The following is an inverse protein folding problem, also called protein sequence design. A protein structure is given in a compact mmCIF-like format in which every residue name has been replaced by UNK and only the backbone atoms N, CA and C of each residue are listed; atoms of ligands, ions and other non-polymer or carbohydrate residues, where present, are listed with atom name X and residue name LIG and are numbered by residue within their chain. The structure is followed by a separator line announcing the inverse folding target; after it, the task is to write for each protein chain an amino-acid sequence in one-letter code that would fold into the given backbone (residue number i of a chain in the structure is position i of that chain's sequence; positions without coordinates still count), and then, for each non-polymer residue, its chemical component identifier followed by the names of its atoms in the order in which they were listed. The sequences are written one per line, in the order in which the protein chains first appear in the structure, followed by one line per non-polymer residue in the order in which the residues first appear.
data_IF_310685560608
#
_entry.id   IF_310685560608
#
_cell.length_a   1.000
_cell.length_b   1.000
_cell.length_c   1.000
_cell.angle_alpha   90.00
_cell.angle_beta   90.00
_cell.angle_gamma   90.00
#
_symmetry.space_group_name_H-M   'P 1'
#
loop_
_entity.id
_entity.type
_entity.pdbx_description
1 polymer ?
#
# COMPACT_ATOMS: atom_id res chain seq x y z
N UNK A 1 -3.47 -15.94 26.85
CA UNK A 1 -2.04 -16.49 26.05
C UNK A 1 -1.23 -16.37 25.90
N UNK A 2 -0.01 -16.74 25.27
CA UNK A 2 1.19 -16.04 24.92
C UNK A 2 0.95 -14.79 23.51
N UNK A 3 -0.15 -15.45 22.77
CA UNK A 3 -0.53 -14.80 21.36
C UNK A 3 -1.28 -13.40 22.06
N UNK A 4 -1.79 -13.48 22.83
CA UNK A 4 -2.41 -11.88 23.31
C UNK A 4 -1.43 -10.52 23.63
N UNK A 5 -0.26 -11.54 24.55
CA UNK A 5 0.68 -10.59 25.05
C UNK A 5 1.85 -9.73 23.28
N UNK A 6 1.61 -10.68 22.66
CA UNK A 6 2.09 -9.96 21.24
C UNK A 6 1.61 -9.22 20.81
N UNK A 7 0.58 -9.51 20.33
CA UNK A 7 -1.10 -8.44 19.66
C UNK A 7 -1.11 -6.71 20.68
N UNK A 8 -0.33 -6.70 21.38
CA UNK A 8 -0.48 -5.65 22.32
C UNK A 8 0.53 -4.67 22.08
N UNK A 9 1.23 -4.82 20.95
CA UNK A 9 2.87 -4.20 20.28
C UNK A 9 2.64 -4.31 19.37
N UNK A 10 2.73 -2.24 18.76
CA UNK A 10 2.47 -1.98 17.53
C UNK A 10 4.09 -1.98 17.43
N UNK A 11 4.31 -1.75 16.16
CA UNK A 11 3.33 -2.09 15.29
C UNK A 11 2.65 -3.57 14.60
N UNK A 12 2.21 -4.03 14.68
CA UNK A 12 1.16 -5.37 14.43
C UNK A 12 1.02 -5.12 12.53
N UNK A 13 1.83 -6.72 11.96
CA UNK A 13 1.88 -7.06 11.00
C UNK A 13 1.35 -8.08 10.52
N UNK A 14 -0.26 -8.44 9.80
CA UNK A 14 -0.94 -9.02 9.21
C UNK A 14 -0.96 -9.21 7.62
N UNK A 15 0.26 -10.30 7.09
CA UNK A 15 -0.35 -10.57 5.61
C UNK A 15 -1.10 -11.67 5.62
N UNK A 16 -1.55 -12.27 4.24
CA UNK A 16 -2.30 -13.41 3.56
C UNK A 16 -2.15 -13.14 2.02
N UNK A 17 -1.96 -14.52 1.71
CA UNK A 17 -2.58 -14.70 0.36
C UNK A 17 -3.75 -14.59 -0.28
N UNK A 18 -4.51 -13.76 -0.12
CA UNK A 18 -5.97 -13.20 -0.43
C UNK A 18 -6.63 -13.57 -1.62
N UNK A 19 -7.42 -13.88 -1.95
CA UNK A 19 -8.42 -14.55 -3.10
C UNK A 19 -8.96 -13.12 -3.29
N UNK A 20 -9.10 -12.37 -4.06
CA UNK A 20 -10.53 -11.15 -4.11
C UNK A 20 -10.72 -11.61 -5.69
N UNK A 21 -12.30 -10.89 -5.26
CA UNK A 21 -13.03 -10.75 -6.88
C UNK A 21 -13.20 -9.55 -7.17
N UNK A 22 -13.53 -9.31 -8.27
CA UNK A 22 -13.89 -7.82 -8.91
C UNK A 22 -14.50 -7.66 -9.96
N UNK A 23 -15.94 -6.83 -9.79
CA UNK A 23 -16.47 -6.90 -11.06
C UNK A 23 -15.74 -6.08 -11.96
N UNK A 24 -15.06 -6.42 -13.08
CA UNK A 24 -14.43 -6.15 -14.08
C UNK A 24 -15.48 -6.15 -15.13
N UNK A 25 -15.70 -5.22 -16.26
CA UNK A 25 -16.47 -4.83 -17.78
C UNK A 25 -15.71 -6.15 -17.93
N UNK A 26 -16.82 -6.80 -19.15
CA UNK A 26 -16.14 -8.29 -20.49
C UNK A 26 -14.99 -7.14 -21.09
N UNK A 27 -14.66 -6.30 -21.36
CA UNK A 27 -14.39 -5.63 -22.43
C UNK A 27 -12.92 -5.17 -21.98
N UNK A 28 -12.78 -5.01 -20.41
CA UNK A 28 -11.18 -4.91 -19.83
C UNK A 28 -10.28 -6.29 -19.67
N UNK A 29 -11.40 -7.13 -19.41
CA UNK A 29 -10.24 -9.03 -19.71
C UNK A 29 -9.30 -8.97 -20.39
N UNK A 30 -8.09 -9.33 -19.89
CA UNK A 30 -6.94 -9.79 -20.27
C UNK A 30 -5.97 -10.46 -19.73
N UNK A 31 -5.96 -11.99 -21.08
CA UNK A 31 -5.18 -12.67 -20.23
C UNK A 31 -5.20 -13.01 -18.15
N UNK A 32 -3.63 -12.75 -17.95
CA UNK A 32 -3.55 -13.05 -16.82
C UNK A 32 -3.46 -11.47 -16.50
N UNK A 33 -3.30 -10.74 -17.40
CA UNK A 33 -3.36 -9.38 -17.08
C UNK A 33 -4.22 -8.39 -15.82
N UNK A 34 -5.30 -9.30 -16.48
CA UNK A 34 -6.65 -8.60 -15.66
C UNK A 34 -7.70 -9.40 -15.79
N UNK A 35 -8.20 -9.89 -14.43
CA UNK A 35 -9.10 -11.10 -14.35
C UNK A 35 -10.18 -10.45 -12.86
N UNK A 36 -11.05 -11.32 -13.25
CA UNK A 36 -12.57 -11.01 -12.23
C UNK A 36 -12.22 -11.78 -10.84
N UNK A 37 -10.92 -12.65 -10.87
CA UNK A 37 -10.97 -13.38 -9.71
C UNK A 37 -9.35 -13.69 -9.64
N UNK A 38 -8.73 -13.44 -8.73
CA UNK A 38 -7.28 -13.20 -8.48
C UNK A 38 -6.52 -13.21 -7.05
N UNK A 39 -4.96 -13.88 -6.99
CA UNK A 39 -4.34 -14.00 -5.71
C UNK A 39 -3.82 -12.60 -5.55
N UNK A 40 -4.01 -12.19 -4.47
CA UNK A 40 -3.01 -10.60 -3.68
C UNK A 40 -2.28 -10.94 -2.72
N UNK A 41 -1.33 -10.66 -3.03
CA UNK A 41 -0.17 -10.85 -1.66
C UNK A 41 -0.41 -9.42 -0.66
N UNK A 42 -1.86 -9.63 -0.27
CA UNK A 42 -2.22 -8.21 0.85
C UNK A 42 -2.28 -8.47 2.46
N UNK A 43 -1.45 -7.39 2.87
CA UNK A 43 -0.92 -7.44 4.31
C UNK A 43 -1.48 -5.85 4.81
N UNK A 44 -2.01 -5.98 6.24
CA UNK A 44 -2.10 -4.77 7.08
C UNK A 44 -1.75 -4.49 7.64
N UNK A 45 -1.26 -3.28 8.25
CA UNK A 45 0.11 -2.99 9.02
C UNK A 45 -0.74 -2.03 10.17
N UNK A 46 -0.95 -1.75 11.27
CA UNK A 46 -1.32 -1.57 12.56
C UNK A 46 0.04 -0.32 13.35
N UNK A 47 -0.11 0.60 13.14
CA UNK A 47 0.53 1.43 13.97
C UNK A 47 0.42 2.61 14.45
N UNK A 48 0.76 3.18 15.77
CA UNK A 48 1.45 4.90 16.05
C UNK A 48 1.74 5.49 15.06
N UNK A 49 1.20 6.54 14.98
CA UNK A 49 1.59 8.17 14.28
C UNK A 49 2.97 8.25 13.83
N UNK A 50 3.54 7.95 14.78
CA UNK A 50 4.78 8.65 14.52
C UNK A 50 5.75 7.45 14.36
N UNK A 51 5.37 5.85 13.82
CA UNK A 51 6.11 4.91 13.14
C UNK A 51 5.69 4.98 11.78
N UNK A 52 4.73 5.90 11.31
CA UNK A 52 4.45 5.88 9.78
C UNK A 52 5.97 5.55 9.24
N UNK A 53 7.11 6.46 8.99
CA UNK A 53 7.51 7.33 8.55
C UNK A 53 8.61 6.00 8.16
N UNK A 54 9.13 5.33 9.45
CA UNK A 54 9.52 3.89 9.38
C UNK A 54 9.74 2.93 8.97
N UNK A 55 8.20 2.67 9.21
CA UNK A 55 7.11 1.58 8.54
C UNK A 55 7.36 1.65 6.83
N UNK A 56 7.34 2.77 6.11
CA UNK A 56 7.30 3.09 5.02
C UNK A 56 8.38 2.76 4.35
N UNK A 57 9.79 3.38 4.90
CA UNK A 57 10.74 3.29 4.70
C UNK A 57 11.28 1.99 4.59
N UNK A 58 10.83 1.03 5.58
CA UNK A 58 11.36 -0.15 5.71
C UNK A 58 10.32 -1.30 4.39
N UNK A 59 9.10 -0.48 3.99
CA UNK A 59 8.67 -1.23 2.80
C UNK A 59 8.80 -1.00 1.47
N UNK A 60 9.29 0.23 1.31
CA UNK A 60 10.04 1.07 0.23
C UNK A 60 11.71 -0.30 0.24
N UNK A 61 12.10 -0.06 1.18
CA UNK A 61 13.13 -0.95 0.68
C UNK A 61 12.91 -2.74 0.62
N UNK A 62 11.79 -2.99 1.32
CA UNK A 62 11.42 -4.65 1.33
C UNK A 62 11.36 -4.35 -0.78
N UNK A 63 10.26 -3.87 -0.83
CA UNK A 63 9.73 -4.25 -2.81
C UNK A 63 11.06 -3.54 -3.68
N UNK A 64 11.94 -2.65 -3.11
CA UNK A 64 13.44 -2.57 -3.69
C UNK A 64 14.16 -4.30 -3.94
N UNK A 65 14.54 -4.54 -2.67
CA UNK A 65 14.86 -5.92 -2.49
C UNK A 65 14.45 -7.16 -3.33
N UNK A 66 12.69 -7.02 -3.60
CA UNK A 66 12.64 -8.39 -4.05
C UNK A 66 12.48 -8.05 -5.80
N UNK A 67 12.52 -6.47 -6.46
CA UNK A 67 12.12 -5.84 -7.50
C UNK A 67 13.45 -6.08 -8.30
N UNK A 68 14.56 -5.86 -7.24
CA UNK A 68 15.98 -5.68 -7.99
C UNK A 68 16.56 -7.16 -7.66
N UNK A 69 16.23 -8.07 -7.15
CA UNK A 69 16.54 -9.44 -6.76
C UNK A 69 15.67 -10.39 -8.26
N UNK A 70 14.48 -9.83 -8.50
CA UNK A 70 14.07 -9.76 -10.20
C UNK A 70 14.23 -9.43 -11.14
N UNK A 71 15.18 -8.74 -11.27
CA UNK A 71 15.66 -7.58 -12.10
C UNK A 71 14.62 -6.74 -12.85
N UNK A 72 13.67 -6.67 -11.80
CA UNK A 72 12.61 -5.66 -12.64
C UNK A 72 13.00 -4.23 -12.27
N UNK A 73 13.36 -3.07 -13.21
CA UNK A 73 13.24 -2.08 -13.18
C UNK A 73 11.57 -1.10 -12.76
N UNK A 74 11.70 -0.23 -11.57
CA UNK A 74 10.66 -0.23 -11.20
C UNK A 74 10.56 1.55 -10.92
N UNK A 75 9.08 2.42 -10.95
CA UNK A 75 9.40 3.64 -10.86
C UNK A 75 8.38 3.87 -9.38
N UNK A 76 8.26 4.86 -9.26
CA UNK A 76 7.46 5.28 -7.73
C UNK A 76 6.66 6.48 -8.12
N UNK A 77 5.38 6.30 -8.06
CA UNK A 77 4.23 7.45 -7.91
C UNK A 77 3.57 7.94 -6.53
N UNK A 78 3.41 8.99 -6.28
CA UNK A 78 3.05 9.50 -4.98
C UNK A 78 1.95 9.81 -6.12
N UNK A 79 0.08 8.84 -5.23
CA UNK A 79 -1.13 9.50 -5.56
C UNK A 79 -1.67 9.88 -4.72
N UNK A 80 -1.87 11.32 -4.87
CA UNK A 80 -3.04 11.98 -3.77
C UNK A 80 -4.22 12.22 -3.87
N UNK A 81 -4.73 12.93 -3.22
CA UNK A 81 -6.16 13.17 -2.89
C UNK A 81 -6.91 12.91 -4.30
N UNK A 82 -8.12 12.31 -4.24
CA UNK A 82 -9.03 12.74 -5.45
C UNK A 82 -9.73 13.73 -5.20
N UNK A 83 -10.08 14.57 -6.30
CA UNK A 83 -10.70 16.08 -6.66
C UNK A 83 -12.35 15.92 -5.78
N UNK A 84 -12.69 14.66 -6.61
CA UNK A 84 -14.48 14.29 -5.76
C UNK A 84 -13.85 12.79 -5.09
N UNK A 85 -15.62 12.43 -4.18
CA UNK A 85 -15.65 11.16 -3.84
C UNK A 85 -14.05 10.88 -2.94
N UNK A 86 -13.86 11.68 -2.01
CA UNK A 86 -12.89 10.98 -0.96
C UNK A 86 -13.67 11.12 0.31
N UNK A 87 -13.13 10.56 1.33
CA UNK A 87 -13.86 10.83 2.82
C UNK A 87 -12.33 10.94 3.71
N UNK A 88 -12.31 11.86 4.87
CA UNK A 88 -12.03 12.50 5.41
C UNK A 88 -11.48 14.15 5.58
N UNK A 89 -10.91 14.86 6.62
CA UNK A 89 -10.34 15.96 6.43
C UNK A 89 -8.86 16.25 5.65
N UNK A 90 -9.41 17.72 4.60
CA UNK A 90 -8.29 17.75 3.95
C UNK A 90 -6.97 17.88 4.82
N UNK A 91 -6.42 18.23 5.70
CA UNK A 91 -5.39 18.56 7.17
C UNK A 91 -5.17 16.93 6.95
N UNK A 92 -5.69 15.79 6.90
CA UNK A 92 -5.67 14.65 7.40
C UNK A 92 -4.63 13.97 5.80
N UNK A 93 -5.24 14.58 5.24
CA UNK A 93 -4.49 13.47 3.27
C UNK A 93 -3.59 14.95 3.04
N UNK A 94 -3.17 15.92 4.05
CA UNK A 94 -2.15 16.84 3.49
C UNK A 94 -0.70 15.95 4.44
N UNK A 95 -1.24 15.92 5.66
CA UNK A 95 -0.23 15.32 6.70
C UNK A 95 0.15 13.90 6.08
N UNK A 96 -0.84 12.97 5.46
CA UNK A 96 -0.48 11.72 4.77
C UNK A 96 0.15 11.79 3.32
N UNK A 97 0.21 12.64 3.01
CA UNK A 97 0.73 13.00 1.38
C UNK A 97 2.00 13.35 2.05
N UNK A 98 2.61 14.17 2.73
CA UNK A 98 3.58 14.92 3.11
C UNK A 98 4.48 13.73 3.80
N UNK A 99 3.79 12.38 4.30
CA UNK A 99 4.41 11.59 5.28
C UNK A 99 4.85 10.32 4.69
N UNK A 100 4.55 10.13 3.15
CA UNK A 100 4.61 9.58 2.41
C UNK A 100 5.96 10.23 1.59
N UNK A 101 5.51 11.42 1.51
CA UNK A 101 6.75 12.05 0.64
C UNK A 101 7.70 12.16 1.46
N UNK A 102 7.84 12.20 2.29
CA UNK A 102 9.11 12.24 3.57
C UNK A 102 10.17 10.76 3.79
N UNK A 103 9.05 9.78 3.37
CA UNK A 103 9.51 8.40 3.27
C UNK A 103 9.89 8.24 2.48
N UNK A 104 9.75 8.22 1.53
CA UNK A 104 10.48 7.94 -0.03
C UNK A 104 11.99 8.85 -0.50
N UNK A 105 11.94 10.14 0.62
CA UNK A 105 13.15 11.12 0.37
C UNK A 105 14.02 10.59 1.46
N UNK A 106 13.50 9.75 2.63
CA UNK A 106 14.52 9.00 3.78
C UNK A 106 14.58 7.87 2.94
N UNK A 107 14.31 7.19 2.47
CA UNK A 107 14.59 6.07 1.46
C UNK A 107 15.73 6.25 0.49
N UNK A 108 15.94 7.34 -0.10
CA UNK A 108 16.12 7.84 -1.15
C UNK A 108 16.11 7.08 -2.65
N UNK A 109 14.67 7.23 -2.43
CA UNK A 109 14.13 6.93 -3.45
C UNK A 109 13.32 8.36 -4.21
N UNK A 110 13.57 8.49 -5.76
CA UNK A 110 12.76 9.51 -6.55
C UNK A 110 11.34 9.38 -6.63
N UNK A 111 10.10 9.92 -6.31
CA UNK A 111 9.11 9.82 -6.88
C UNK A 111 8.67 10.73 -8.18
N UNK A 112 7.33 10.31 -8.74
CA UNK A 112 6.44 11.36 -9.11
C UNK A 112 5.20 11.42 -8.49
N UNK A 113 4.65 12.88 -8.46
CA UNK A 113 3.26 13.13 -8.17
C UNK A 113 2.44 12.35 -9.87
N UNK A 114 0.97 11.53 -9.02
CA UNK A 114 0.55 11.45 -9.55
C UNK A 114 -1.13 11.98 -9.33
N UNK A 115 -1.60 13.39 -9.60
CA UNK A 115 -2.46 14.16 -8.81
C UNK A 115 -3.93 13.31 -9.16
N UNK A 116 -4.74 13.26 -7.83
CA UNK A 116 -5.98 12.27 -7.65
C UNK A 116 -6.08 11.44 -7.92
N UNK A 117 -5.15 10.49 -7.78
CA UNK A 117 -5.41 9.20 -7.95
C UNK A 117 -5.13 8.35 -6.67
N UNK A 118 -5.25 9.14 -5.81
CA UNK A 118 -5.15 8.69 -4.19
C UNK A 118 -6.49 7.20 -4.43
N UNK A 119 -6.72 6.69 -3.45
CA UNK A 119 -7.51 6.02 -3.22
C UNK A 119 -8.82 6.93 -2.49
N UNK A 120 -10.40 6.64 -2.48
CA UNK A 120 -11.15 7.63 -1.48
C UNK A 120 -10.68 7.31 -0.52
N UNK A 121 -10.08 6.64 0.31
CA UNK A 121 -9.90 6.78 1.91
C UNK A 121 -8.42 7.06 2.34
N UNK A 122 -7.30 7.13 1.15
CA UNK A 122 -6.15 7.64 1.76
C UNK A 122 -5.02 7.49 0.26
N UNK A 123 -3.97 8.31 0.59
CA UNK A 123 -2.83 8.36 -0.45
C UNK A 123 -1.81 7.28 -0.42
N UNK A 124 -1.23 7.10 -1.20
CA UNK A 124 -0.75 6.08 -2.04
C UNK A 124 0.63 5.86 -2.59
N UNK A 125 1.70 4.82 -2.41
CA UNK A 125 2.72 5.08 -3.49
C UNK A 125 2.40 3.53 -3.97
N UNK A 126 2.53 4.09 -5.38
CA UNK A 126 2.33 3.14 -6.79
C UNK A 126 3.58 2.61 -7.22
N UNK A 127 4.19 1.40 -7.11
CA UNK A 127 4.69 0.91 -7.99
C UNK A 127 4.95 0.16 -9.26
N UNK A 128 5.21 0.88 -10.29
CA UNK A 128 5.70 0.75 -11.72
C UNK A 128 6.09 0.03 -12.15
N UNK A 129 5.70 -1.12 -12.56
CA UNK A 129 6.93 -2.36 -13.15
C UNK A 129 6.73 -1.99 -15.07
N UNK A 130 7.69 -2.21 -15.65
CA UNK A 130 7.44 -2.51 -17.42
C UNK A 130 7.74 -4.07 -17.56
N UNK A 131 6.87 -4.19 -18.53
CA UNK A 131 6.54 -5.36 -18.82
C UNK A 131 7.96 -5.64 -20.17
N UNK A 132 8.05 -6.82 -21.19
CA UNK A 132 9.13 -6.69 -22.12
C UNK A 132 8.77 -5.94 -23.58
N UNK A 133 7.29 -5.49 -23.39
CA UNK A 133 6.88 -4.59 -24.40
C UNK A 133 6.44 -3.25 -24.19
N UNK A 134 7.34 -2.82 -23.06
CA UNK A 134 7.61 -1.60 -22.24
C UNK A 134 6.13 -0.88 -21.90
N UNK A 135 4.77 -2.05 -21.86
CA UNK A 135 3.70 -1.31 -21.34
C UNK A 135 3.96 -1.65 -19.49
N UNK A 136 3.67 -0.34 -18.80
CA UNK A 136 3.94 0.12 -17.21
C UNK A 136 2.20 -0.78 -17.12
N UNK A 137 3.08 -1.17 -15.75
CA UNK A 137 1.86 -1.88 -14.39
C UNK A 137 1.61 -1.88 -13.64
N UNK A 138 1.07 -1.14 -12.59
CA UNK A 138 0.98 -0.94 -11.39
C UNK A 138 0.93 -2.80 -10.42
N UNK A 139 2.24 -2.69 -9.61
CA UNK A 139 2.25 -4.00 -9.35
C UNK A 139 2.35 -4.02 -7.55
N UNK A 140 3.41 -3.34 -7.07
CA UNK A 140 3.24 -2.73 -5.53
C UNK A 140 2.41 -1.88 -5.25
N UNK A 141 2.06 -1.63 -4.16
CA UNK A 141 1.31 -0.29 -3.60
C UNK A 141 1.39 -0.12 -2.17
N UNK A 142 1.66 0.83 -1.63
CA UNK A 142 1.70 0.96 -0.03
C UNK A 142 0.41 2.34 0.21
N UNK A 143 -0.33 1.99 0.75
CA UNK A 143 -1.22 2.89 1.09
C UNK A 143 -2.08 3.13 2.62
N UNK A 144 -1.74 4.63 3.15
CA UNK A 144 -1.68 4.76 3.91
C UNK A 144 -3.31 5.01 4.47
N UNK A 145 -4.02 4.59 5.33
CA UNK A 145 -5.50 4.62 5.76
C UNK A 145 -5.71 4.80 6.82
N UNK A 146 -6.51 6.09 7.17
CA UNK A 146 -6.55 6.82 8.32
C UNK A 146 -8.04 6.65 8.91
N UNK A 147 -8.96 5.92 7.60
CA UNK A 147 -10.50 5.83 7.82
C UNK A 147 -11.12 4.96 8.74
N UNK A 148 -10.36 3.66 7.99
CA UNK A 148 -10.86 2.63 8.47
C UNK A 148 -10.82 2.03 10.00
N UNK A 149 -9.61 2.62 10.56
CA UNK A 149 -9.48 2.50 12.31
C UNK A 149 -10.86 3.40 13.18
N UNK A 150 -10.90 4.41 12.09
CA UNK A 150 -12.21 4.84 13.05
C UNK A 150 -13.48 4.38 13.16
N UNK A 151 -13.71 3.79 11.29
CA UNK A 151 -15.06 3.27 11.33
C UNK A 151 -15.52 2.24 11.90
N UNK A 152 -13.88 1.24 12.38
CA UNK A 152 -13.86 0.33 12.87
C UNK A 152 -14.00 0.40 14.42
N UNK A 153 -14.01 1.37 15.37
CA UNK A 153 -13.52 2.07 16.20
C UNK A 153 -12.33 1.23 16.94
N UNK A 154 -10.86 1.45 16.31
CA UNK A 154 -10.40 0.78 16.39
C UNK A 154 -9.26 1.42 17.73
N UNK A 155 -8.88 1.13 18.76
CA UNK A 155 -8.39 1.52 19.35
C UNK A 155 -6.72 0.75 20.64
N UNK A 156 -6.11 1.63 20.29
CA UNK A 156 -4.53 1.13 21.24
C UNK A 156 -4.13 2.09 22.35
N UNK A 157 -3.68 1.57 23.69
CA UNK A 157 -3.66 2.30 24.88
C UNK A 157 -2.13 2.68 24.62
N UNK A 158 -1.88 3.61 24.88
CA UNK A 158 -0.83 5.04 25.16
C UNK A 158 0.08 4.50 26.15
N UNK A 159 1.31 5.03 26.22
CA UNK A 159 2.24 4.82 27.47
C UNK A 159 1.61 5.76 28.18
N UNK A 160 0.47 6.75 28.30
CA UNK A 160 -0.23 7.18 29.12
C UNK A 160 -1.50 6.53 29.63
N UNK A 161 -1.88 5.58 29.22
CA UNK A 161 -2.63 4.42 29.79
C UNK A 161 -4.22 4.97 28.81
N UNK A 162 -4.09 5.94 27.82
CA UNK A 162 -5.48 6.35 27.17
C UNK A 162 -5.53 5.53 26.00
N UNK A 163 -6.79 5.52 25.58
CA UNK A 163 -7.28 5.39 24.17
C UNK A 163 -7.13 5.64 23.25
N UNK A 164 -6.15 5.67 22.28
CA UNK A 164 -6.07 6.30 21.14
C UNK A 164 -5.98 5.47 19.76
N UNK A 165 -6.36 6.25 18.80
CA UNK A 165 -6.85 5.79 17.53
C UNK A 165 -5.70 5.39 16.88
N UNK A 166 -5.20 3.64 16.21
CA UNK A 166 -3.67 3.33 15.28
C UNK A 166 -4.38 4.59 13.91
N UNK A 167 -3.12 4.87 12.70
CA UNK A 167 -2.89 4.51 11.26
C UNK A 167 -2.74 2.76 11.12
N UNK A 168 -3.66 2.58 10.12
CA UNK A 168 -3.46 1.70 9.66
C UNK A 168 -3.09 1.55 7.70
N UNK A 169 -1.83 0.85 7.43
CA UNK A 169 -1.28 0.53 5.54
C UNK A 169 -1.62 -0.53 5.12
N UNK A 170 -2.41 -0.43 3.94
CA UNK A 170 -2.27 -1.35 3.46
C UNK A 170 -1.09 -1.45 2.68
N UNK A 171 -0.70 -2.40 2.41
CA UNK A 171 0.41 -3.12 1.61
C UNK A 171 0.80 -4.16 -0.05
N UNK A 172 0.72 -4.12 -0.86
CA UNK A 172 1.32 -5.29 -1.70
C UNK A 172 2.23 -5.10 -2.75
N UNK A 173 2.98 -6.44 -2.77
CA UNK A 173 4.44 -5.76 -3.12
C UNK A 173 3.84 -6.45 -4.73
N UNK A 174 3.41 -7.64 -5.31
CA UNK A 174 2.88 -8.00 -6.29
C UNK A 174 1.90 -7.85 -7.07
N UNK A 175 0.79 -7.66 -5.73
CA UNK A 175 -0.33 -6.87 -6.40
C UNK A 175 -1.48 -8.56 -6.32
N UNK A 176 -1.41 -8.35 -7.77
CA UNK A 176 -2.09 -9.54 -8.55
C UNK A 176 -0.95 -10.63 -8.85
N UNK A 177 -1.52 -11.66 -8.00
CA UNK A 177 0.19 -12.89 -8.45
C UNK A 177 -0.15 -12.90 -9.74
N UNK A 178 -1.19 -13.39 -10.52
CA UNK A 178 -1.33 -13.58 -11.80
C UNK A 178 -0.50 -12.48 -12.66
N UNK A 179 -1.04 -11.25 -12.55
CA UNK A 179 -0.80 -10.33 -13.42
C UNK A 179 1.24 -10.48 -13.26
N UNK A 180 1.60 -10.44 -12.14
CA UNK A 180 3.01 -10.21 -11.69
C UNK A 180 3.69 -11.47 -12.57
N UNK A 181 3.23 -12.53 -11.90
CA UNK A 181 3.72 -14.17 -13.13
C UNK A 181 3.85 -13.79 -14.25
N UNK A 182 2.44 -13.00 -15.01
CA UNK A 182 2.40 -12.71 -16.48
C UNK A 182 3.68 -12.02 -17.04
N UNK A 183 4.17 -10.95 -15.76
CA UNK A 183 5.21 -9.88 -16.50
C UNK A 183 6.05 -10.80 -16.67
N UNK A 184 6.48 -11.88 -15.23
CA UNK A 184 8.21 -12.26 -14.84
C UNK A 184 8.20 -13.39 -16.25
N UNK A 185 6.88 -13.75 -16.03
CA UNK A 185 7.85 -15.06 -17.33
C UNK A 185 7.93 -14.60 -18.74
N UNK A 186 7.28 -12.80 -19.44
CA UNK A 186 7.70 -12.10 -20.56
C UNK A 186 8.82 -11.44 -20.12
N UNK A 187 9.40 -11.52 -19.37
CA UNK A 187 10.70 -10.45 -18.87
C UNK A 187 11.89 -11.59 -19.16
#
# INVERSE_FOLDING_TARGET
GLGDVYKRQLPIRMGELGLVHRHEKSGQLHGLMRVRCFTQDDAHIFMTPDQIESEVVRLIAFIDRVYSNLGLPYEIELSTRPEEKYIGEIEIWEKSEAALAAACKAAGKDYKINPGDGAFYGPKLDFHVKDSLGRVWQCGTIQLDMNLPERFDLTYVDHNGDKVRPVMLHRVIFGSIERFIGILIEH
#
